data_IF_148673941725
#
_entry.id   IF_148673941725
#
_cell.length_a   1.000
_cell.length_b   1.000
_cell.length_c   1.000
_cell.angle_alpha   90.00
_cell.angle_beta   90.00
_cell.angle_gamma   90.00
#
_symmetry.space_group_name_H-M   'P 1'
#
loop_
_entity.id
_entity.type
_entity.pdbx_description
1 polymer ?
#
# COMPACT_ATOMS: atom_id res chain seq x y z
N UNK A 1 -11.48 9.30 9.85
CA UNK A 1 -11.17 9.88 10.45
C UNK A 1 -9.88 8.94 11.35
N UNK A 2 -8.60 9.63 10.85
CA UNK A 2 -7.33 9.14 11.90
C UNK A 2 -6.88 10.13 12.60
N UNK A 3 -6.68 9.49 13.80
CA UNK A 3 -6.63 10.40 15.40
C UNK A 3 -5.52 11.00 14.68
N UNK A 4 -5.51 12.18 15.45
CA UNK A 4 -4.19 13.55 14.89
C UNK A 4 -2.60 12.69 15.59
N UNK A 5 -2.69 12.05 16.41
CA UNK A 5 -1.43 11.42 17.01
C UNK A 5 -0.83 10.18 16.20
N UNK A 6 -2.22 9.25 15.72
CA UNK A 6 -1.50 8.71 14.62
C UNK A 6 -0.83 8.69 13.45
N UNK A 7 -1.36 9.79 13.21
CA UNK A 7 -0.50 10.45 11.86
C UNK A 7 0.94 10.85 11.92
N UNK A 8 1.28 11.35 13.26
CA UNK A 8 2.22 12.12 13.23
C UNK A 8 3.64 10.96 13.77
N UNK A 9 2.97 10.19 14.63
CA UNK A 9 4.33 9.40 15.48
C UNK A 9 4.44 8.05 14.54
N UNK A 10 3.20 6.95 14.32
CA UNK A 10 3.17 5.78 14.02
C UNK A 10 3.03 5.39 12.41
N UNK A 11 2.10 6.52 11.93
CA UNK A 11 2.65 6.37 10.23
C UNK A 11 3.84 6.44 9.87
N UNK A 12 4.74 7.13 10.29
CA UNK A 12 6.05 7.44 9.40
C UNK A 12 6.88 6.08 10.20
N UNK A 13 7.06 6.11 11.33
CA UNK A 13 7.20 4.63 11.76
C UNK A 13 7.50 3.53 11.12
N UNK A 14 5.64 3.26 11.19
CA UNK A 14 5.13 2.07 10.34
C UNK A 14 5.71 2.02 9.09
N UNK A 15 5.56 3.01 7.90
CA UNK A 15 5.94 3.25 6.56
C UNK A 15 7.52 2.74 6.53
N UNK A 16 8.23 3.22 7.36
CA UNK A 16 9.80 3.24 7.74
C UNK A 16 10.38 1.61 7.52
N UNK A 17 10.02 0.76 8.87
CA UNK A 17 10.32 -0.68 9.11
C UNK A 17 9.10 -1.44 8.07
N UNK A 18 7.73 -1.26 7.56
CA UNK A 18 7.37 -1.74 6.45
C UNK A 18 8.21 -1.32 5.33
N UNK A 19 8.50 -0.22 4.94
CA UNK A 19 9.53 -0.62 3.36
C UNK A 19 10.67 -1.32 3.72
N UNK A 20 11.28 -0.82 4.79
CA UNK A 20 12.23 -2.16 5.16
C UNK A 20 11.95 -3.64 4.94
N UNK A 21 11.40 -4.25 5.67
CA UNK A 21 10.64 -5.30 5.68
C UNK A 21 10.60 -6.05 4.18
N UNK A 22 9.76 -4.99 3.16
CA UNK A 22 9.14 -5.31 2.04
C UNK A 22 10.15 -5.39 1.37
N UNK A 23 11.40 -4.49 1.20
CA UNK A 23 12.92 -4.40 0.54
C UNK A 23 13.48 -6.14 0.87
N UNK A 24 13.51 -6.50 1.90
CA UNK A 24 14.16 -7.74 2.56
C UNK A 24 13.32 -8.99 1.78
N UNK A 25 12.34 -9.12 2.04
CA UNK A 25 10.97 -10.19 1.50
C UNK A 25 10.87 -10.22 0.13
N UNK A 26 10.71 -8.90 -0.59
CA UNK A 26 10.12 -9.03 -1.96
C UNK A 26 11.22 -8.26 -2.77
N UNK A 27 11.29 -9.64 -3.65
CA UNK A 27 12.23 -8.58 -5.02
C UNK A 27 11.76 -8.08 -6.10
N UNK A 28 10.32 -8.39 -6.32
CA UNK A 28 9.65 -8.22 -7.44
C UNK A 28 8.83 -7.08 -6.79
N UNK A 29 8.09 -6.23 -7.86
CA UNK A 29 7.37 -5.15 -7.62
C UNK A 29 6.22 -5.55 -6.98
N UNK A 30 5.21 -5.11 -6.63
CA UNK A 30 3.96 -5.17 -6.28
C UNK A 30 2.91 -5.40 -7.19
N UNK A 31 2.65 -6.56 -7.55
CA UNK A 31 1.28 -6.55 -8.27
C UNK A 31 -0.45 -6.23 -7.65
N UNK A 32 -0.97 -5.08 -8.95
CA UNK A 32 -1.68 -4.47 -8.06
C UNK A 32 -3.14 -5.02 -8.81
N UNK A 33 -4.16 -5.51 -8.05
CA UNK A 33 -5.49 -6.03 -8.46
C UNK A 33 -6.39 -4.52 -8.65
N UNK A 34 -6.63 -4.00 -9.93
CA UNK A 34 -7.30 -2.93 -10.52
C UNK A 34 -8.80 -3.66 -10.69
N UNK A 35 -10.15 -2.78 -11.07
CA UNK A 35 -11.00 -3.19 -11.35
C UNK A 35 -12.35 -2.43 -11.00
N UNK A 36 -13.38 -2.74 -11.55
CA UNK A 36 -14.75 -2.29 -11.23
C UNK A 36 -15.56 -2.74 -9.99
N UNK A 37 -16.37 -2.00 -9.47
CA UNK A 37 -16.78 -2.91 -8.46
C UNK A 37 -17.78 -4.05 -9.15
N UNK A 38 -17.60 -5.34 -8.73
CA UNK A 38 -18.64 -6.73 -9.23
C UNK A 38 -17.77 -7.14 -10.37
N UNK A 39 -16.88 -7.18 -10.88
CA UNK A 39 -15.48 -7.54 -11.98
C UNK A 39 -14.97 -8.53 -11.86
N UNK A 40 -15.48 -9.71 -10.56
CA UNK A 40 -14.87 -10.33 -10.22
C UNK A 40 -13.00 -10.41 -9.21
N UNK A 41 -12.59 -9.01 -9.24
CA UNK A 41 -11.38 -8.94 -8.68
C UNK A 41 -11.11 -9.58 -7.22
N UNK A 42 -12.67 -9.91 -6.64
CA UNK A 42 -12.26 -10.70 -5.34
C UNK A 42 -12.14 -12.06 -5.39
N UNK A 43 -12.42 -12.78 -6.43
CA UNK A 43 -12.55 -14.05 -7.18
C UNK A 43 -11.05 -14.79 -7.64
N UNK A 44 -10.03 -13.29 -8.16
CA UNK A 44 -8.79 -13.61 -8.55
C UNK A 44 -7.91 -13.46 -7.60
N UNK A 45 -7.92 -12.56 -6.97
CA UNK A 45 -7.52 -12.23 -5.13
C UNK A 45 -7.53 -13.45 -4.68
N UNK A 46 -8.44 -14.00 -4.34
CA UNK A 46 -8.17 -15.69 -3.53
C UNK A 46 -8.05 -16.74 -4.58
N UNK A 47 -8.14 -16.68 -5.68
CA UNK A 47 -6.97 -18.09 -6.61
C UNK A 47 -5.48 -17.61 -6.42
N UNK A 48 -5.04 -16.20 -6.85
CA UNK A 48 -3.85 -15.99 -6.12
C UNK A 48 -3.02 -15.99 -4.84
N UNK A 49 -3.82 -15.82 -3.99
CA UNK A 49 -4.31 -16.25 -2.45
C UNK A 49 -3.50 -17.36 -2.15
N UNK A 50 -4.56 -18.75 -2.99
CA UNK A 50 -3.69 -19.89 -2.76
C UNK A 50 -2.51 -20.45 -3.42
N UNK A 51 -1.89 -19.57 -3.65
CA UNK A 51 0.02 -19.70 -4.22
C UNK A 51 0.47 -19.24 -2.76
N UNK A 52 1.70 -20.28 -3.07
CA UNK A 52 2.62 -20.13 -1.59
C UNK A 52 3.56 -19.03 -1.81
N UNK A 53 4.48 -18.75 -3.18
CA UNK A 53 4.74 -17.30 -3.55
C UNK A 53 4.61 -16.22 -3.37
N UNK A 54 3.35 -15.88 -3.08
CA UNK A 54 2.12 -14.91 -3.45
C UNK A 54 1.59 -14.17 -2.47
N UNK A 55 2.38 -13.17 -1.07
CA UNK A 55 1.79 -12.77 -0.47
C UNK A 55 0.31 -11.95 -1.05
N UNK A 56 -1.24 -12.11 -0.67
CA UNK A 56 -2.27 -11.50 -0.89
C UNK A 56 -2.72 -10.77 0.47
N UNK A 57 -3.01 -9.60 0.19
CA UNK A 57 -3.98 -8.73 1.20
C UNK A 57 -5.47 -9.12 1.22
N UNK A 58 -5.78 -9.64 1.67
CA UNK A 58 -7.31 -9.81 1.61
C UNK A 58 -8.54 -8.99 2.14
N UNK A 59 -7.68 -7.88 2.15
CA UNK A 59 -9.13 -6.40 1.87
C UNK A 59 -8.64 -5.52 0.95
N UNK A 60 -9.08 -4.62 0.07
CA UNK A 60 -9.27 -3.52 -0.37
C UNK A 60 -8.59 -2.92 0.43
N UNK A 61 -7.11 -2.43 0.18
CA UNK A 61 -6.14 -1.41 0.68
C UNK A 61 -6.49 0.03 0.46
N UNK A 62 -7.29 0.43 -0.51
CA UNK A 62 -7.95 1.66 -0.82
C UNK A 62 -6.32 2.59 -1.12
N UNK A 63 -4.98 2.35 -1.17
CA UNK A 63 -4.10 3.03 -1.31
C UNK A 63 -4.18 3.92 -2.12
N UNK A 64 -4.20 3.88 -3.38
CA UNK A 64 -4.23 4.86 -4.94
C UNK A 64 -6.08 5.99 -4.43
N UNK A 65 -6.58 5.62 -3.33
CA UNK A 65 -7.75 6.38 -3.53
C UNK A 65 -7.73 8.06 -3.26
N UNK A 66 -6.24 8.39 -2.77
CA UNK A 66 -6.32 9.84 -2.56
C UNK A 66 -4.61 9.97 -2.48
N UNK A 67 -4.63 11.18 -3.36
CA UNK A 67 -2.99 11.63 -3.59
C UNK A 67 -2.97 12.72 -3.03
N UNK A 68 -1.29 13.14 -2.69
CA UNK A 68 -1.15 14.43 -2.19
C UNK A 68 0.03 14.66 -3.08
N UNK A 69 -0.28 15.84 -3.03
CA UNK A 69 1.39 16.88 -4.43
C UNK A 69 2.64 16.49 -3.44
N UNK A 70 3.77 16.07 -3.37
CA UNK A 70 4.58 15.73 -2.73
C UNK A 70 5.40 17.20 -2.99
N UNK A 71 5.59 17.66 -1.69
CA UNK A 71 6.74 19.19 -1.30
C UNK A 71 7.58 19.14 -2.07
N UNK A 72 8.19 17.40 -1.87
CA UNK A 72 9.64 17.74 -2.19
C UNK A 72 10.07 17.83 -3.58
N UNK A 73 8.96 17.49 -4.65
CA UNK A 73 9.09 17.57 -5.83
C UNK A 73 8.64 19.15 -6.23
N UNK A 74 8.76 20.05 -6.15
CA UNK A 74 8.75 21.57 -5.95
C UNK A 74 9.78 21.88 -7.70
N UNK A 75 10.33 21.61 -7.44
CA UNK A 75 10.98 21.80 -9.34
C UNK A 75 11.21 21.22 -10.34
N UNK A 76 10.49 19.60 -10.41
CA UNK A 76 10.55 18.71 -11.39
C UNK A 76 9.17 18.23 -11.77
N UNK A 77 7.97 18.69 -12.12
CA UNK A 77 6.28 18.02 -12.29
C UNK A 77 5.94 17.76 -11.22
N UNK A 78 4.76 18.42 -10.73
CA UNK A 78 4.11 17.73 -9.13
C UNK A 78 3.97 16.03 -9.45
N UNK A 79 5.01 15.95 -8.53
CA UNK A 79 5.14 14.90 -8.50
C UNK A 79 3.66 14.56 -6.89
N UNK A 80 2.97 13.51 -7.16
CA UNK A 80 2.10 12.79 -6.40
C UNK A 80 2.24 11.86 -5.42
N UNK A 81 1.76 11.72 -4.42
CA UNK A 81 1.69 10.33 -3.76
C UNK A 81 1.52 9.90 -3.05
N UNK A 82 0.53 8.74 -3.05
CA UNK A 82 -0.31 8.14 -2.16
C UNK A 82 -0.35 8.53 -1.00
N UNK A 83 -1.43 8.87 -0.77
CA UNK A 83 -1.58 9.27 1.37
C UNK A 83 -1.31 7.87 2.46
N UNK A 84 -2.07 6.88 1.72
CA UNK A 84 -2.45 6.14 2.60
C UNK A 84 -1.37 4.56 2.06
N UNK A 85 -0.14 4.76 2.10
CA UNK A 85 1.03 3.75 1.93
C UNK A 85 1.19 3.13 3.30
N UNK A 86 0.43 3.47 4.27
CA UNK A 86 0.82 3.02 5.71
C UNK A 86 -0.19 1.41 5.68
N UNK A 87 -1.12 1.36 4.84
CA UNK A 87 -2.23 0.14 4.98
C UNK A 87 -1.27 -0.76 4.33
N UNK A 88 -0.53 -0.72 3.33
CA UNK A 88 0.26 -1.68 2.80
C UNK A 88 0.92 -2.41 4.02
N UNK A 89 2.19 -1.79 4.32
CA UNK A 89 3.27 -1.71 4.97
C UNK A 89 2.77 -2.34 6.81
N UNK A 90 1.38 -2.09 7.11
CA UNK A 90 0.77 -2.73 8.13
C UNK A 90 0.69 -4.35 7.70
N UNK A 91 0.21 -4.70 6.89
CA UNK A 91 0.14 -6.00 6.49
C UNK A 91 1.14 -6.87 6.24
N UNK A 92 2.35 -6.34 5.57
CA UNK A 92 3.39 -6.79 5.65
C UNK A 92 4.63 -7.16 6.85
N UNK A 93 4.05 -6.39 7.73
CA UNK A 93 4.43 -6.20 9.41
C UNK A 93 3.80 -6.98 10.90
N UNK A 94 2.61 -7.33 10.22
CA UNK A 94 1.92 -8.36 10.78
C UNK A 94 2.21 -9.70 10.78
#
# INVERSE_FOLDING_TARGET
>A
MLNNFKKFVTVPLLTFFGRRRAKKIFRDPPVLIGGCGRSGTSLLLSILAAHPQVLAIPTETGVFSNWETDPAAAGASPAWRPQRMDRIYRHILS
#
